data_IF_959340857716
#
_entry.id   IF_959340857716
#
_cell.length_a   1.000
_cell.length_b   1.000
_cell.length_c   1.000
_cell.angle_alpha   90.00
_cell.angle_beta   90.00
_cell.angle_gamma   90.00
#
_symmetry.space_group_name_H-M   'P 1'
#
loop_
_entity.id
_entity.type
_entity.pdbx_description
1 polymer ?
#
# COMPACT_ATOMS: atom_id res chain seq x y z
N UNK A 1 1.69 2.30 -7.00
CA UNK A 1 2.68 3.28 -5.90
C UNK A 1 2.08 4.07 -5.12
N UNK A 2 1.13 5.30 -5.29
CA UNK A 2 0.53 5.90 -4.84
C UNK A 2 -0.47 5.59 -3.47
N UNK A 3 -1.36 4.06 -3.94
CA UNK A 3 -1.92 3.52 -2.97
C UNK A 3 -1.43 2.21 -1.97
N UNK A 4 0.02 2.45 -2.11
CA UNK A 4 1.20 1.43 -1.00
C UNK A 4 0.89 -0.10 -1.87
N UNK A 5 -0.19 -0.24 -2.75
CA UNK A 5 -0.65 -1.69 -2.86
C UNK A 5 0.49 -2.41 -3.37
N UNK A 6 1.55 -1.54 -4.34
CA UNK A 6 2.91 -1.96 -4.53
C UNK A 6 4.14 -0.60 -4.31
N UNK A 7 4.58 -1.08 -3.05
CA UNK A 7 5.37 0.29 -2.48
C UNK A 7 6.83 -0.30 -2.82
N UNK A 8 7.61 0.71 -3.32
CA UNK A 8 9.18 0.34 -3.63
C UNK A 8 9.93 0.61 -2.18
N UNK A 9 10.59 -0.39 -2.47
CA UNK A 9 11.92 -0.08 -1.44
C UNK A 9 13.03 -1.38 -1.99
N UNK A 10 13.83 -1.21 -1.18
CA UNK A 10 15.00 -2.49 -1.81
C UNK A 10 15.55 -3.06 -0.14
N UNK A 11 16.08 -3.91 -0.30
CA UNK A 11 16.63 -5.05 0.92
C UNK A 11 18.08 -5.00 0.56
N UNK A 12 18.77 -4.04 1.24
CA UNK A 12 20.31 -4.12 1.48
C UNK A 12 21.21 -4.96 2.37
N UNK A 13 22.02 -5.79 1.76
CA UNK A 13 22.75 -7.49 2.57
C UNK A 13 21.81 -7.73 3.17
N UNK A 14 20.58 -8.01 2.41
CA UNK A 14 19.63 -9.12 2.79
C UNK A 14 18.61 -8.48 4.50
N UNK A 15 19.17 -7.43 5.08
CA UNK A 15 18.54 -7.06 6.51
C UNK A 15 18.22 -5.92 6.36
N UNK A 16 18.55 -4.91 5.62
CA UNK A 16 18.01 -3.09 5.51
C UNK A 16 17.22 -2.88 4.89
N UNK A 17 15.92 -2.96 5.24
CA UNK A 17 14.17 -2.19 4.51
C UNK A 17 14.82 -0.61 4.27
N UNK A 18 14.70 -0.26 2.63
CA UNK A 18 15.26 1.42 2.87
C UNK A 18 13.67 1.38 1.75
N UNK A 19 13.15 2.28 1.65
CA UNK A 19 11.76 2.93 1.19
C UNK A 19 12.35 3.94 0.19
N UNK A 20 11.92 3.34 -0.87
CA UNK A 20 12.34 4.19 -2.59
C UNK A 20 11.34 4.79 -3.17
N UNK A 21 12.18 6.04 -3.96
CA UNK A 21 10.98 6.61 -5.01
C UNK A 21 9.48 6.89 -4.61
N UNK A 22 9.08 7.51 -5.28
CA UNK A 22 7.69 8.20 -4.43
C UNK A 22 6.64 7.45 -3.03
N UNK A 23 7.43 6.01 -3.23
CA UNK A 23 6.93 5.37 -1.76
C UNK A 23 7.90 6.51 -0.14
N UNK A 24 9.03 6.37 -0.44
CA UNK A 24 9.66 7.17 0.15
C UNK A 24 9.04 8.61 0.99
N UNK A 25 8.27 9.33 0.05
CA UNK A 25 7.52 10.71 -0.42
C UNK A 25 6.21 10.48 0.67
N UNK A 26 5.57 9.07 0.76
CA UNK A 26 4.73 8.88 1.27
C UNK A 26 4.98 8.24 2.14
N UNK A 27 6.23 7.69 2.89
CA UNK A 27 6.28 7.27 4.27
C UNK A 27 7.21 8.76 5.32
N UNK A 28 7.50 9.59 4.58
CA UNK A 28 7.57 11.03 5.24
C UNK A 28 6.31 12.21 5.15
N UNK A 29 5.40 11.89 4.46
CA UNK A 29 4.10 12.76 4.21
C UNK A 29 2.84 11.35 4.28
N UNK A 30 2.20 10.91 4.98
CA UNK A 30 1.29 10.20 5.22
C UNK A 30 0.14 10.35 4.52
N UNK A 31 -0.19 11.66 4.43
CA UNK A 31 -1.43 12.27 3.67
C UNK A 31 -1.95 11.73 2.12
N UNK A 32 0.09 11.77 1.51
CA UNK A 32 0.03 11.66 0.15
C UNK A 32 -0.39 10.49 -0.05
N UNK A 33 -0.43 9.05 0.53
CA UNK A 33 -1.31 7.67 0.44
C UNK A 33 -3.01 7.87 -0.01
N UNK A 34 -2.78 7.24 -1.04
CA UNK A 34 -4.47 7.42 -1.88
C UNK A 34 -5.18 5.71 -1.37
N UNK A 35 -6.26 5.65 -1.10
CA UNK A 35 -6.66 4.78 -0.59
C UNK A 35 -6.72 3.55 -2.05
N UNK A 36 -6.62 2.55 -1.59
CA UNK A 36 -6.60 0.93 -2.61
C UNK A 36 -7.28 1.09 -3.59
N UNK A 37 -8.68 1.97 -3.39
CA UNK A 37 -9.63 1.39 -4.65
C UNK A 37 -9.29 2.66 -5.79
N UNK A 38 -8.70 3.75 -5.69
CA UNK A 38 -7.88 4.38 -7.00
C UNK A 38 -7.18 3.53 -7.72
N UNK A 39 -6.44 1.93 -7.00
CA UNK A 39 -5.85 1.60 -8.00
C UNK A 39 -6.91 0.46 -8.54
N UNK A 40 -7.77 0.12 -7.93
CA UNK A 40 -8.85 -1.26 -8.28
C UNK A 40 -9.39 -0.86 -9.47
N UNK A 41 -10.10 0.18 -9.28
CA UNK A 41 -10.97 1.21 -9.85
C UNK A 41 -11.05 0.73 -11.37
N UNK A 42 -9.97 1.73 -12.09
CA UNK A 42 -9.70 1.43 -13.37
C UNK A 42 -9.84 -0.07 -14.36
N UNK A 43 -9.26 -1.19 -13.24
CA UNK A 43 -9.02 -2.21 -13.39
C UNK A 43 -9.55 -3.17 -14.13
N UNK A 44 -10.30 -3.53 -14.80
CA UNK A 44 -11.48 -4.70 -15.67
C UNK A 44 -11.08 -5.62 -14.81
N UNK A 45 -10.02 -6.18 -14.74
CA UNK A 45 -9.88 -7.63 -14.00
C UNK A 45 -10.86 -7.69 -12.41
N UNK A 46 -10.72 -6.50 -11.46
CA UNK A 46 -11.23 -5.99 -10.53
C UNK A 46 -12.51 -5.29 -10.28
N UNK A 47 -13.56 -5.46 -11.23
CA UNK A 47 -14.95 -5.04 -11.59
C UNK A 47 -16.02 -5.50 -10.70
N UNK A 48 -15.74 -6.90 -10.09
CA UNK A 48 -16.42 -7.84 -9.64
C UNK A 48 -16.12 -7.88 -7.88
N UNK A 49 -15.18 -6.67 -7.34
CA UNK A 49 -14.80 -6.53 -6.12
C UNK A 49 -16.02 -5.41 -6.12
N UNK A 50 -16.28 -4.70 -7.47
CA UNK A 50 -17.15 -3.50 -6.82
C UNK A 50 -18.42 -3.66 -6.69
N UNK A 51 -19.37 -4.79 -6.88
CA UNK A 51 -20.32 -5.47 -6.76
C UNK A 51 -21.12 -4.96 -5.20
N UNK A 52 -21.83 -4.88 -4.58
CA UNK A 52 -22.73 -4.57 -3.41
C UNK A 52 -22.50 -5.77 -2.45
N UNK A 53 -22.21 -6.81 -2.69
CA UNK A 53 -22.41 -8.30 -2.37
C UNK A 53 -20.89 -8.52 -2.11
N UNK A 54 -19.76 -7.81 -2.64
CA UNK A 54 -18.34 -8.12 -2.71
C UNK A 54 -17.78 -6.49 -1.68
N UNK A 55 -18.73 -5.61 -1.20
CA UNK A 55 -18.07 -4.46 -0.31
C UNK A 55 -17.41 -4.92 0.91
N UNK A 56 -17.10 -5.75 1.43
CA UNK A 56 -16.55 -6.23 2.36
C UNK A 56 -14.83 -6.99 1.98
N UNK A 57 -14.85 -7.49 0.55
CA UNK A 57 -13.77 -7.43 0.14
C UNK A 57 -13.03 -6.49 0.10
N UNK A 58 -13.25 -5.55 -0.41
CA UNK A 58 -12.88 -3.92 -0.67
C UNK A 58 -12.22 -3.43 0.36
N UNK A 59 -12.76 -3.54 1.76
CA UNK A 59 -12.97 -3.21 3.31
C UNK A 59 -11.31 -4.32 3.31
N UNK A 60 -11.16 -5.73 3.15
CA UNK A 60 -10.58 -6.43 3.75
C UNK A 60 -9.11 -6.24 2.63
N UNK A 61 -8.89 -5.96 1.45
CA UNK A 61 -8.34 -5.38 0.59
C UNK A 61 -7.61 -4.14 1.21
N UNK A 62 -8.13 -3.21 1.43
CA UNK A 62 -7.68 -2.08 1.98
C UNK A 62 -6.74 -1.94 3.44
N UNK A 63 -7.21 -2.93 4.44
CA UNK A 63 -6.51 -3.34 5.73
C UNK A 63 -5.34 -3.94 5.61
N UNK A 64 -5.83 -4.66 4.63
CA UNK A 64 -4.64 -5.89 4.54
C UNK A 64 -3.17 -4.83 3.84
N UNK A 65 -3.55 -3.98 2.58
CA UNK A 65 -2.39 -2.85 2.40
C UNK A 65 -1.68 -2.27 3.39
N UNK A 66 -2.39 -1.67 4.07
CA UNK A 66 -2.28 -0.60 5.14
C UNK A 66 -1.34 -1.22 6.39
N UNK A 67 -1.86 -2.88 6.78
CA UNK A 67 -1.28 -3.87 7.21
C UNK A 67 0.55 -3.80 6.85
N UNK A 68 0.72 -4.02 5.74
CA UNK A 68 1.58 -4.70 4.96
C UNK A 68 2.82 -3.45 4.55
N UNK A 69 1.65 -2.02 4.25
CA UNK A 69 2.43 -0.86 4.91
C UNK A 69 2.92 -0.40 5.94
N UNK A 70 2.56 -0.44 6.56
CA UNK A 70 2.85 -0.11 8.13
C UNK A 70 3.87 -0.63 8.85
N UNK A 71 3.92 -2.25 8.87
CA UNK A 71 4.91 -3.48 8.57
C UNK A 71 6.28 -2.88 8.01
N UNK A 72 6.05 -2.61 6.43
CA UNK A 72 7.30 -2.12 5.89
C UNK A 72 7.92 -0.63 6.64
N UNK A 73 7.19 0.21 7.14
CA UNK A 73 7.34 1.61 7.76
C UNK A 73 8.09 1.29 8.61
N UNK A 74 7.46 0.35 9.60
CA UNK A 74 8.44 -0.44 11.20
C UNK A 74 10.34 -0.84 10.27
N UNK A 75 9.45 -1.94 9.52
CA UNK A 75 10.95 -2.11 9.21
C UNK A 75 11.86 -1.68 8.34
N UNK A 76 11.61 -0.52 8.08
CA UNK A 76 12.48 1.10 7.46
C UNK A 76 12.66 1.78 7.89
N UNK A 77 12.48 1.97 9.78
CA UNK A 77 13.17 2.68 10.97
C UNK A 77 11.54 4.28 10.70
N UNK A 78 10.32 4.16 10.24
CA UNK A 78 9.52 5.24 10.00
C UNK A 78 8.70 5.19 11.01
N UNK A 79 8.51 4.14 11.47
CA UNK A 79 7.85 3.86 12.82
C UNK A 79 8.22 3.04 13.81
N UNK A 80 7.68 4.09 14.88
CA UNK A 80 8.51 3.31 16.27
C UNK A 80 7.25 2.60 16.87
#
# INVERSE_FOLDING_TARGET
VQTCFFPLYEIVDGEKYVITGYSRSIAMNPKLKKPVVEYLKPQGRFRHLFKPENARLLEEIQRRVDYEWERLLKLAGYRS
#
